data_IF_047911490115
#
_entry.id   IF_047911490115
#
_cell.length_a   1.000
_cell.length_b   1.000
_cell.length_c   1.000
_cell.angle_alpha   90.00
_cell.angle_beta   90.00
_cell.angle_gamma   90.00
#
_symmetry.space_group_name_H-M   'P 1'
#
loop_
_entity.id
_entity.type
_entity.pdbx_description
1 polymer ?
#
# COMPACT_ATOMS: atom_id res chain seq x y z
N UNK A 1 11.98 -24.02 39.59
CA UNK A 1 11.91 -22.60 39.58
C UNK A 1 11.40 -22.03 38.27
N UNK A 2 10.39 -22.01 38.10
CA UNK A 2 9.68 -21.88 36.87
C UNK A 2 10.11 -20.45 36.01
N UNK A 3 11.00 -20.00 34.88
CA UNK A 3 11.16 -18.91 34.53
C UNK A 3 9.97 -18.99 33.03
N UNK A 4 8.61 -18.28 33.61
CA UNK A 4 7.83 -18.03 32.36
C UNK A 4 8.05 -16.78 32.05
N UNK A 5 9.13 -16.63 30.88
CA UNK A 5 8.73 -15.67 30.39
C UNK A 5 7.51 -15.85 29.14
N UNK A 6 6.27 -15.40 29.58
CA UNK A 6 5.49 -14.81 28.78
C UNK A 6 5.68 -13.76 28.22
N UNK A 7 6.49 -14.11 26.89
CA UNK A 7 6.66 -13.28 25.69
C UNK A 7 4.85 -12.91 25.52
N UNK A 8 4.40 -11.09 25.93
CA UNK A 8 3.10 -11.55 25.95
C UNK A 8 2.97 -10.67 24.06
N UNK A 9 3.18 -11.04 23.24
CA UNK A 9 3.42 -10.22 21.78
C UNK A 9 3.94 -11.34 21.14
N UNK A 10 3.01 -12.49 20.91
CA UNK A 10 2.48 -13.08 19.27
C UNK A 10 2.07 -12.26 18.67
N UNK A 11 2.77 -11.26 18.31
CA UNK A 11 2.08 -9.97 17.22
C UNK A 11 2.70 -10.54 15.69
N UNK A 12 1.38 -10.69 14.87
CA UNK A 12 2.06 -11.03 13.72
C UNK A 12 2.91 -9.68 12.90
N UNK A 13 4.34 -10.00 12.74
CA UNK A 13 5.16 -8.81 12.30
C UNK A 13 4.98 -8.84 11.16
N UNK A 14 4.29 -7.18 10.81
CA UNK A 14 3.96 -6.78 9.62
C UNK A 14 5.16 -6.32 8.64
N UNK A 15 5.77 -6.49 8.27
CA UNK A 15 6.96 -6.29 7.34
C UNK A 15 6.38 -5.83 5.92
N UNK A 16 6.28 -4.40 6.11
CA UNK A 16 5.79 -3.39 4.73
C UNK A 16 6.96 -3.07 4.16
N UNK A 17 7.33 -3.25 3.03
CA UNK A 17 7.87 -3.03 1.85
C UNK A 17 7.53 -2.10 0.49
N UNK A 18 7.73 -0.98 0.66
CA UNK A 18 7.16 0.40 -0.43
C UNK A 18 8.11 0.89 -1.16
N UNK A 19 8.30 0.95 -2.23
CA UNK A 19 8.87 1.88 -3.32
C UNK A 19 8.08 3.01 -4.32
N UNK A 20 8.17 3.95 -3.59
CA UNK A 20 7.25 5.58 -4.47
C UNK A 20 8.45 5.57 -5.11
N UNK A 21 8.15 6.02 -6.20
CA UNK A 21 8.86 7.00 -7.64
C UNK A 21 7.62 8.15 -8.28
N UNK A 22 8.31 9.74 -7.39
CA UNK A 22 7.75 10.32 -8.47
C UNK A 22 8.81 10.93 -9.00
N UNK A 23 7.66 11.57 -10.27
CA UNK A 23 8.17 12.02 -11.41
C UNK A 23 7.85 13.40 -11.92
N UNK A 24 8.52 14.41 -11.10
CA UNK A 24 7.95 15.73 -10.83
C UNK A 24 7.08 16.05 -10.20
N UNK A 25 5.65 17.08 -10.13
CA UNK A 25 4.89 17.72 -9.75
C UNK A 25 3.46 16.76 -10.75
N UNK A 26 3.90 15.80 -11.58
CA UNK A 26 2.60 15.20 -12.67
C UNK A 26 2.37 14.06 -12.08
N UNK A 27 3.88 13.15 -12.03
CA UNK A 27 2.98 11.68 -11.83
C UNK A 27 3.76 11.13 -10.55
N UNK A 28 3.27 10.09 -9.69
CA UNK A 28 3.78 9.32 -8.72
C UNK A 28 3.65 7.80 -8.98
N UNK A 29 4.31 6.85 -8.96
CA UNK A 29 4.69 5.74 -8.92
C UNK A 29 4.60 5.10 -7.90
N UNK A 30 3.50 4.10 -7.35
CA UNK A 30 4.13 3.33 -6.27
C UNK A 30 3.74 2.32 -6.16
N UNK A 31 5.23 1.32 -5.79
CA UNK A 31 4.80 0.02 -5.87
C UNK A 31 5.06 -0.14 -4.35
N UNK A 32 4.65 -2.10 -3.49
CA UNK A 32 4.96 -2.07 -2.15
C UNK A 32 4.43 -3.51 -2.44
N UNK A 33 4.69 -4.43 -1.37
CA UNK A 33 4.66 -5.29 -0.65
C UNK A 33 4.71 -5.70 0.82
N UNK A 34 2.95 -6.04 1.11
CA UNK A 34 3.11 -6.41 2.74
C UNK A 34 3.36 -7.95 2.88
N UNK A 35 4.54 -8.46 3.61
CA UNK A 35 4.60 -9.62 4.05
C UNK A 35 4.12 -9.66 5.63
N UNK A 36 3.23 -10.52 5.68
CA UNK A 36 2.97 -11.18 7.02
C UNK A 36 4.02 -12.42 7.56
N UNK A 37 4.69 -11.79 8.48
CA UNK A 37 5.65 -13.01 8.77
C UNK A 37 5.33 -14.20 9.19
N UNK A 38 4.14 -14.62 10.11
CA UNK A 38 3.10 -15.38 10.82
C UNK A 38 2.16 -16.34 10.18
N UNK A 39 2.40 -17.43 9.88
CA UNK A 39 1.97 -18.78 9.58
C UNK A 39 0.66 -18.94 8.61
N UNK A 40 -0.04 -17.81 7.90
CA UNK A 40 -0.66 -17.63 7.06
C UNK A 40 -0.46 -16.35 5.64
N UNK A 41 0.25 -17.15 4.49
CA UNK A 41 0.65 -16.38 3.43
C UNK A 41 0.04 -14.92 2.32
N UNK A 42 -0.56 -14.32 3.67
CA UNK A 42 -1.52 -13.29 3.80
C UNK A 42 -0.51 -12.14 3.25
N UNK A 43 0.90 -12.50 2.32
CA UNK A 43 1.46 -11.33 1.48
C UNK A 43 0.98 -10.89 0.15
N UNK A 44 0.88 -9.64 0.46
CA UNK A 44 0.36 -8.82 -0.94
C UNK A 44 1.13 -8.10 -1.68
N UNK A 45 1.47 -8.10 -3.22
CA UNK A 45 1.59 -7.19 -3.85
C UNK A 45 0.94 -5.83 -4.32
N UNK A 46 1.62 -5.21 -4.15
CA UNK A 46 0.82 -3.54 -4.19
C UNK A 46 1.49 -2.69 -5.15
N UNK A 47 0.56 -2.15 -6.28
CA UNK A 47 0.94 -1.10 -7.13
C UNK A 47 0.29 -0.13 -7.52
N UNK A 48 0.34 1.23 -7.63
CA UNK A 48 -0.09 2.11 -8.25
C UNK A 48 0.09 3.34 -8.88
N UNK A 49 -0.36 4.10 -9.04
CA UNK A 49 0.23 5.03 -9.97
C UNK A 49 -0.49 6.51 -10.09
N UNK A 50 -0.41 7.71 -9.84
CA UNK A 50 -1.16 8.80 -9.83
C UNK A 50 -1.02 9.98 -10.39
N UNK A 51 -1.66 10.43 -11.04
CA UNK A 51 -1.40 11.63 -12.15
C UNK A 51 -2.00 13.19 -11.48
N UNK A 52 -1.19 14.01 -11.51
CA UNK A 52 -1.52 15.36 -11.07
C UNK A 52 -1.89 16.18 -12.59
N UNK A 53 -3.08 16.96 -12.42
CA UNK A 53 -3.37 18.16 -13.03
C UNK A 53 -3.47 19.84 -12.17
N UNK A 54 -2.51 20.08 -12.65
CA UNK A 54 -2.69 21.60 -12.05
C UNK A 54 -2.90 22.19 -13.12
N UNK A 55 -3.90 23.17 -13.58
CA UNK A 55 -4.57 24.17 -14.66
C UNK A 55 -4.47 25.35 -13.56
N UNK A 56 -5.23 26.59 -14.15
CA UNK A 56 -5.05 28.23 -13.50
C UNK A 56 -6.21 28.26 -12.50
N UNK A 57 -6.43 27.75 -11.68
CA UNK A 57 -7.64 27.78 -10.67
C UNK A 57 -8.42 26.38 -10.49
N UNK A 58 -7.81 24.82 -10.80
CA UNK A 58 -8.41 24.05 -10.52
C UNK A 58 -7.32 22.51 -10.12
N UNK A 59 -7.60 22.19 -9.43
CA UNK A 59 -6.42 20.99 -9.09
C UNK A 59 -6.81 19.88 -9.41
N UNK A 60 -6.27 19.26 -10.20
CA UNK A 60 -6.95 17.67 -10.03
C UNK A 60 -5.81 16.49 -9.77
N UNK A 61 -6.28 15.19 -9.09
CA UNK A 61 -5.51 14.21 -8.67
C UNK A 61 -6.36 13.02 -9.15
N UNK A 62 -5.29 12.32 -9.89
CA UNK A 62 -6.24 10.73 -10.21
C UNK A 62 -4.90 9.85 -9.83
N UNK A 63 -5.54 8.77 -8.80
CA UNK A 63 -4.73 7.73 -8.53
C UNK A 63 -5.63 6.41 -9.07
N UNK A 64 -5.07 5.74 -9.05
CA UNK A 64 -5.26 4.19 -9.46
C UNK A 64 -4.37 3.68 -8.61
N UNK A 65 -5.01 2.36 -7.91
CA UNK A 65 -4.08 1.56 -7.01
C UNK A 65 -4.09 0.38 -7.05
N UNK A 66 -3.53 -0.79 -7.39
CA UNK A 66 -3.85 -2.53 -7.47
C UNK A 66 -2.94 -2.80 -6.48
N UNK A 67 -3.70 -3.61 -5.42
CA UNK A 67 -3.40 -4.66 -4.39
C UNK A 67 -3.98 -5.94 -4.81
N UNK A 68 -2.66 -6.85 -4.57
CA UNK A 68 -2.89 -8.54 -4.50
C UNK A 68 -3.06 -8.54 -2.89
N UNK A 69 -3.88 -9.60 -2.71
CA UNK A 69 -3.65 -9.92 -1.14
C UNK A 69 -3.79 -11.98 -1.27
N UNK A 70 -3.10 -12.28 -1.54
CA UNK A 70 -2.59 -13.80 -1.66
C UNK A 70 -3.38 -14.26 -2.66
N UNK A 71 -3.82 -16.17 -2.51
CA UNK A 71 -4.73 -17.03 -2.64
C UNK A 71 -5.98 -16.54 -1.85
N UNK A 72 -6.22 -16.09 -0.92
CA UNK A 72 -7.15 -16.18 0.21
C UNK A 72 -8.04 -15.05 0.02
N UNK A 73 -7.59 -13.61 -0.79
CA UNK A 73 -8.26 -12.51 -0.77
C UNK A 73 -8.70 -11.91 -2.12
N UNK A 74 -7.99 -12.00 -2.70
CA UNK A 74 -7.96 -11.78 -4.48
C UNK A 74 -7.01 -10.46 -4.64
N UNK A 75 -7.52 -9.93 -6.16
CA UNK A 75 -6.98 -9.04 -5.94
C UNK A 75 -8.25 -7.43 -5.91
N UNK A 76 -7.67 -7.04 -5.71
CA UNK A 76 -8.77 -5.41 -5.77
C UNK A 76 -7.61 -4.10 -6.30
N UNK A 77 -9.12 -3.49 -6.99
CA UNK A 77 -8.35 -2.58 -7.93
C UNK A 77 -9.32 -0.95 -7.88
N UNK A 78 -8.65 -0.01 -6.78
CA UNK A 78 -8.74 1.22 -6.42
C UNK A 78 -8.90 2.26 -7.03
N UNK A 79 -9.54 3.24 -7.44
CA UNK A 79 -9.39 4.26 -8.86
C UNK A 79 -10.06 5.41 -7.50
N UNK A 80 -9.41 6.47 -7.44
CA UNK A 80 -9.31 7.56 -6.74
C UNK A 80 -9.67 8.86 -7.66
N UNK A 81 -10.64 9.49 -7.60
CA UNK A 81 -10.38 11.03 -8.15
C UNK A 81 -10.84 11.92 -7.20
N UNK A 82 -9.81 12.97 -7.27
CA UNK A 82 -9.48 14.13 -6.42
C UNK A 82 -9.64 15.74 -6.90
N UNK A 83 -10.43 16.66 -7.10
CA UNK A 83 -10.64 17.80 -7.46
C UNK A 83 -10.23 18.92 -5.97
N UNK A 84 -9.76 19.96 -6.57
CA UNK A 84 -10.17 20.83 -5.55
C UNK A 84 -10.46 22.34 -6.71
N UNK A 85 -11.33 22.79 -6.33
CA UNK A 85 -11.49 24.28 -6.77
C UNK A 85 -11.02 25.35 -5.72
#
# INVERSE_FOLDING_TARGET
MSIAGVDPRERPQYLNFGFEYGFGDLLALRAGWNGQAAEDDIGGLTAGAGVKIHSLGARGRFDVAWASYGSALGSVLRVSLQGSF
#
